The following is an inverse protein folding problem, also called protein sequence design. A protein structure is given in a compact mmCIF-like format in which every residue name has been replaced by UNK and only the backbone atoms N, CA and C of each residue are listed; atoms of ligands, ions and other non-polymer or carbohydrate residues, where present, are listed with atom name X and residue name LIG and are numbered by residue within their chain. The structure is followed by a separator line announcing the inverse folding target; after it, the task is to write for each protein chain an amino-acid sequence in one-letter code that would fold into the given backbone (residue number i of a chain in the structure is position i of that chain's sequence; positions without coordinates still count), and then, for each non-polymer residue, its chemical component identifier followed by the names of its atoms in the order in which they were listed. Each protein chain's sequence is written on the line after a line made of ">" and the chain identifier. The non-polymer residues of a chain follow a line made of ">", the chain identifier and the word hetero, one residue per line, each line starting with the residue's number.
data_IF_793276939655
#
_entry.id   IF_793276939655
#
_cell.length_a   1.000
_cell.length_b   1.000
_cell.length_c   1.000
_cell.angle_alpha   90.00
_cell.angle_beta   90.00
_cell.angle_gamma   90.00
#
_symmetry.space_group_name_H-M   'P 1'
#
loop_
_entity.id
_entity.type
_entity.pdbx_description
1 polymer ?
#
# COMPACT_ATOMS: atom_id res chain seq x y z
N UNK A 1 -7.82 6.16 14.48
CA UNK A 1 -6.58 7.25 14.86
C UNK A 1 -6.74 8.05 13.66
N UNK A 2 -6.65 9.44 14.39
CA UNK A 2 -6.20 10.18 12.68
C UNK A 2 -5.35 11.54 13.08
N UNK A 3 -4.20 11.06 12.94
CA UNK A 3 -3.07 11.55 13.35
C UNK A 3 -2.21 12.25 12.12
N UNK A 4 -1.81 13.70 11.75
CA UNK A 4 -1.21 14.01 10.48
C UNK A 4 -0.11 14.25 11.25
N UNK A 5 1.37 13.92 10.24
CA UNK A 5 2.41 14.24 10.58
C UNK A 5 3.31 15.27 9.10
N UNK A 6 3.77 15.54 9.30
CA UNK A 6 4.64 17.15 8.33
C UNK A 6 6.16 17.01 8.24
N UNK A 7 6.71 17.07 7.16
CA UNK A 7 7.82 17.70 6.82
C UNK A 7 8.56 16.03 6.91
N UNK A 8 9.60 16.05 5.96
CA UNK A 8 10.60 14.59 5.69
C UNK A 8 10.87 14.20 6.56
N UNK A 9 11.72 14.96 7.43
CA UNK A 9 12.08 14.30 8.99
C UNK A 9 11.48 14.04 9.99
N UNK A 10 10.20 13.82 9.97
CA UNK A 10 9.25 13.24 10.96
C UNK A 10 8.69 12.35 9.90
N UNK A 11 7.82 12.30 8.68
CA UNK A 11 7.56 11.52 8.05
C UNK A 11 8.70 9.66 7.95
N UNK A 12 9.82 10.43 7.47
CA UNK A 12 10.56 9.87 7.03
C UNK A 12 10.85 8.40 8.58
N UNK A 13 11.47 8.73 9.50
CA UNK A 13 11.56 8.20 10.51
C UNK A 13 10.61 6.91 11.05
N UNK A 14 9.17 7.72 10.62
CA UNK A 14 7.81 7.19 11.36
C UNK A 14 7.80 6.47 9.90
N UNK A 15 7.52 6.09 8.97
CA UNK A 15 7.10 5.73 8.02
C UNK A 15 8.64 4.30 8.16
N UNK A 16 9.53 4.83 8.46
CA UNK A 16 10.51 3.13 8.48
C UNK A 16 10.29 2.89 9.34
N UNK A 17 10.18 3.26 10.81
CA UNK A 17 9.74 2.19 12.04
C UNK A 17 8.20 1.69 12.01
N UNK A 18 7.56 2.48 11.59
CA UNK A 18 5.86 1.64 11.90
C UNK A 18 5.13 1.29 10.47
N UNK A 19 6.00 1.42 9.45
CA UNK A 19 5.00 1.19 7.98
C UNK A 19 5.90 0.14 6.96
N UNK A 20 7.28 0.63 7.16
CA UNK A 20 7.91 -0.15 6.02
C UNK A 20 7.84 -1.84 6.65
N UNK A 21 7.66 -2.48 5.86
CA UNK A 21 7.88 -3.93 6.80
C UNK A 21 9.37 -4.55 5.60
N UNK A 22 9.76 -5.76 5.76
CA UNK A 22 10.91 -6.92 4.90
C UNK A 22 9.79 -6.18 3.21
N UNK A 23 11.34 -6.47 2.45
CA UNK A 23 10.83 -6.33 1.41
C UNK A 23 9.55 -7.53 0.62
N UNK A 24 8.74 -7.03 0.10
CA UNK A 24 7.88 -8.36 -0.11
C UNK A 24 6.30 -8.60 1.07
N UNK A 25 6.75 -7.63 1.66
CA UNK A 25 5.76 -7.59 2.93
C UNK A 25 4.34 -7.55 2.68
N UNK A 26 4.20 -6.35 1.92
CA UNK A 26 3.03 -5.73 1.07
C UNK A 26 2.80 -6.16 -0.73
N UNK A 27 1.79 -6.64 -1.11
CA UNK A 27 1.02 -6.63 -2.11
C UNK A 27 0.18 -5.53 -2.37
N UNK A 28 0.68 -4.13 -3.41
CA UNK A 28 -0.25 -3.02 -3.40
C UNK A 28 -0.76 -3.40 -4.98
N UNK A 29 -2.16 -2.86 -4.94
CA UNK A 29 -2.63 -3.18 -6.26
C UNK A 29 -3.49 -1.66 -6.49
N UNK A 30 -3.12 -1.03 -8.14
CA UNK A 30 -3.34 0.09 -8.38
C UNK A 30 -5.40 0.56 -8.47
N UNK A 31 -5.80 1.74 -8.03
CA UNK A 31 -6.66 1.57 -7.64
C UNK A 31 -6.90 3.31 -7.60
N UNK A 32 -8.46 4.18 -8.16
CA UNK A 32 -8.15 5.68 -7.33
C UNK A 32 -9.02 6.07 -6.86
N UNK A 33 -8.95 6.74 -6.04
CA UNK A 33 -9.19 7.21 -4.47
C UNK A 33 -9.42 9.54 -4.93
N UNK A 34 -11.13 9.80 -4.51
CA UNK A 34 -11.24 11.00 -5.02
C UNK A 34 -10.82 11.55 -6.20
N UNK A 35 -10.38 10.86 -7.57
CA UNK A 35 -9.94 11.40 -8.61
C UNK A 35 -8.69 10.86 -8.53
N UNK A 36 -7.85 10.81 -7.59
CA UNK A 36 -6.38 10.60 -7.58
C UNK A 36 -6.02 9.23 -7.30
N UNK A 37 -4.41 8.84 -7.77
CA UNK A 37 -4.02 7.95 -7.66
C UNK A 37 -3.93 7.01 -6.30
N UNK A 38 -4.34 5.60 -6.07
CA UNK A 38 -3.87 5.30 -5.33
C UNK A 38 -4.06 3.66 -4.83
N UNK A 39 -3.78 3.04 -3.85
CA UNK A 39 -3.41 1.81 -3.72
C UNK A 39 -3.96 1.11 -2.35
N UNK A 40 -4.82 -0.03 -3.01
CA UNK A 40 -5.25 -1.33 -2.28
C UNK A 40 -4.07 -2.10 -1.71
N UNK A 41 -3.50 -2.45 -0.31
CA UNK A 41 -2.87 -2.92 0.13
C UNK A 41 -3.00 -4.13 0.72
N UNK A 42 -2.59 -5.30 0.84
CA UNK A 42 -2.53 -6.74 1.39
C UNK A 42 -1.13 -6.95 1.84
N UNK A 43 -1.65 -7.43 3.20
CA UNK A 43 -0.30 -8.16 3.29
C UNK A 43 -0.25 -9.51 2.91
N UNK A 44 1.01 -10.21 2.87
CA UNK A 44 1.51 -11.34 2.18
C UNK A 44 0.82 -12.26 2.42
N UNK A 45 0.42 -13.03 3.84
CA UNK A 45 -0.27 -14.27 3.89
C UNK A 45 -1.68 -13.60 3.39
N UNK A 46 -2.28 -12.68 2.56
CA UNK A 46 -3.61 -12.56 2.15
C UNK A 46 -4.51 -11.64 2.57
N UNK A 47 -4.11 -11.19 3.86
CA UNK A 47 -4.84 -10.64 4.61
C UNK A 47 -5.01 -8.79 3.86
N UNK A 48 -6.20 -7.98 4.58
CA UNK A 48 -6.40 -6.67 3.83
C UNK A 48 -5.83 -6.04 5.11
N UNK A 49 -5.15 -5.18 4.39
CA UNK A 49 -4.29 -3.87 5.10
C UNK A 49 -4.80 -2.61 5.19
N UNK A 50 -5.00 -1.44 5.96
CA UNK A 50 -5.20 0.08 5.36
C UNK A 50 -5.21 0.43 4.30
N UNK A 51 -6.06 0.62 3.37
CA UNK A 51 -5.84 1.14 2.52
C UNK A 51 -4.70 2.40 2.40
N UNK A 52 -3.81 2.43 1.47
CA UNK A 52 -2.99 3.38 1.18
C UNK A 52 -3.16 4.29 0.17
N UNK A 53 -3.47 5.75 0.48
CA UNK A 53 -3.16 6.86 -0.37
C UNK A 53 -2.18 7.17 -0.83
N UNK A 54 -1.86 7.20 -1.96
CA UNK A 54 -0.35 8.25 -1.93
C UNK A 54 -1.08 9.46 -2.65
N UNK A 55 -0.95 10.92 -2.39
CA UNK A 55 -1.52 11.81 -3.33
C UNK A 55 -0.18 12.82 -3.63
N UNK A 56 0.01 12.91 -4.89
CA UNK A 56 1.35 13.57 -5.58
C UNK A 56 0.76 15.17 -5.83
N UNK A 57 0.97 16.12 -5.34
CA UNK A 57 0.65 17.55 -5.21
C UNK A 57 1.75 17.44 -6.55
N UNK A 58 1.23 17.89 -8.17
CA UNK A 58 2.30 18.30 -8.81
C UNK A 58 1.93 19.43 -9.28
N UNK A 59 2.61 20.40 -8.36
CA UNK A 59 3.10 22.09 -8.92
C UNK A 59 3.77 21.90 -9.78
N UNK A 60 3.42 22.56 -10.85
CA UNK A 60 4.39 22.44 -12.32
C UNK A 60 6.21 22.49 -12.03
N UNK A 61 6.71 21.71 -12.38
CA UNK A 61 8.68 21.12 -12.49
C UNK A 61 8.63 20.61 -11.36
N UNK A 62 9.16 19.36 -11.89
CA UNK A 62 9.68 18.26 -10.82
C UNK A 62 8.93 18.07 -10.06
N UNK A 63 7.86 17.38 -9.86
CA UNK A 63 6.80 16.66 -8.93
C UNK A 63 7.22 15.64 -8.36
N UNK A 64 6.94 15.47 -7.09
CA UNK A 64 7.31 14.09 -5.79
C UNK A 64 5.76 13.99 -5.29
N UNK A 65 5.91 13.08 -4.54
CA UNK A 65 4.93 13.18 -2.90
C UNK A 65 5.07 13.77 -2.52
N UNK A 66 3.60 15.02 -1.99
CA UNK A 66 4.07 15.93 -1.17
C UNK A 66 2.74 15.68 0.15
N UNK A 67 1.94 14.53 0.17
CA UNK A 67 1.37 13.76 1.15
C UNK A 67 0.70 12.61 0.73
N UNK A 68 0.73 11.88 1.81
CA UNK A 68 0.56 10.38 2.17
C UNK A 68 -0.82 10.25 2.80
N UNK A 69 -1.44 9.63 2.79
CA UNK A 69 -3.02 9.37 3.88
C UNK A 69 -3.22 8.06 3.72
N UNK A 70 -2.86 7.30 4.62
CA UNK A 70 -3.44 5.61 4.80
C UNK A 70 -4.94 6.17 4.79
N UNK A 71 -5.68 5.01 4.89
CA UNK A 71 -7.29 4.29 5.61
C UNK A 71 -6.89 3.28 6.21
N UNK A 72 -7.37 3.40 7.47
CA UNK A 72 -7.63 2.15 8.46
C UNK A 72 -8.33 1.08 8.36
N UNK A 73 -9.28 1.92 7.54
CA UNK A 73 -10.70 0.57 7.35
C UNK A 73 -10.84 0.03 6.53
N UNK A 74 -10.75 -1.56 6.88
CA UNK A 74 -10.19 -2.87 5.46
C UNK A 74 -11.88 -2.71 4.99
N UNK A 75 -13.05 -2.19 5.42
CA UNK A 75 -14.43 -2.19 4.27
C UNK A 75 -13.81 -1.47 3.32
N UNK A 76 -12.71 -0.64 3.05
CA UNK A 76 -12.49 -0.02 1.81
C UNK A 76 -12.07 -0.69 1.06
N UNK A 77 -11.35 -1.41 1.53
CA UNK A 77 -10.83 -2.74 0.60
C UNK A 77 -12.32 -3.53 -1.03
N UNK A 78 -13.23 -3.92 -0.10
CA UNK A 78 -14.28 -3.77 -1.04
C UNK A 78 -15.06 -2.90 -1.61
N UNK A 79 -15.22 -1.62 -1.30
CA UNK A 79 -15.38 -0.78 -1.89
C UNK A 79 -15.11 -0.32 -2.63
N UNK A 80 -13.53 -0.28 -3.02
CA UNK A 80 -12.94 -0.33 -3.83
C UNK A 80 -13.21 -1.29 -5.23
N UNK A 81 -13.79 -2.20 -4.73
CA UNK A 81 -14.17 -3.21 -5.96
C UNK A 81 -12.61 -4.79 -5.90
N UNK A 82 -12.12 -4.80 -4.63
CA UNK A 82 -11.37 -5.42 -4.21
C UNK A 82 -11.85 -6.84 -3.66
N UNK A 83 -11.64 -8.18 -3.60
CA UNK A 83 -11.70 -9.15 -2.85
C UNK A 83 -11.34 -8.93 -1.15
N UNK A 84 -12.12 -8.91 -0.41
CA UNK A 84 -11.81 -8.66 1.36
C UNK A 84 -10.55 -9.57 1.80
N UNK A 85 -10.07 -10.59 0.83
CA UNK A 85 -8.67 -11.41 1.00
C UNK A 85 -8.18 -11.69 -0.61
N UNK A 86 -6.76 -11.86 -0.38
CA UNK A 86 -6.12 -12.77 -1.52
C UNK A 86 -5.36 -13.73 -1.70
N UNK A 87 -5.23 -14.93 -2.21
CA UNK A 87 -4.72 -16.31 -1.99
C UNK A 87 -2.91 -15.63 -1.57
N UNK A 88 -2.68 -15.89 -0.25
CA UNK A 88 -0.73 -15.83 -0.35
C UNK A 88 -0.35 -16.02 -1.25
N UNK A 89 1.23 -15.29 -1.63
CA UNK A 89 1.94 -15.32 -2.85
C UNK A 89 2.59 -16.78 -2.50
N UNK A 90 2.57 -17.80 -3.33
CA UNK A 90 3.56 -18.78 -3.16
C UNK A 90 4.80 -18.26 -2.91
N UNK A 91 5.74 -18.62 -2.42
CA UNK A 91 6.83 -18.82 -2.03
C UNK A 91 7.90 -18.82 -2.99
N UNK A 92 8.88 -17.88 -3.19
CA UNK A 92 10.05 -18.02 -4.80
C UNK A 92 10.76 -19.04 -4.52
N UNK A 93 10.56 -20.25 -3.69
CA UNK A 93 11.27 -21.51 -3.50
C UNK A 93 10.24 -22.60 -4.71
N UNK A 94 8.97 -21.94 -4.80
CA UNK A 94 8.22 -23.00 -5.39
C UNK A 94 8.11 -23.24 -6.85
N UNK A 95 9.74 -23.41 -7.74
CA UNK A 95 9.69 -24.13 -8.79
C UNK A 95 8.93 -25.62 -8.99
N UNK A 96 7.64 -25.28 -9.34
CA UNK A 96 7.24 -26.46 -10.12
C UNK A 96 8.51 -27.19 -10.98
N UNK A 97 8.11 -28.52 -10.46
CA UNK A 97 9.58 -29.79 -11.36
C UNK A 97 8.69 -30.13 -12.33
N UNK A 98 8.57 -29.70 -13.36
CA UNK A 98 8.60 -30.52 -14.33
C UNK A 98 8.94 -31.64 -14.36
N UNK A 99 8.20 -32.65 -14.67
CA UNK A 99 8.76 -34.16 -14.22
C UNK A 99 9.14 -34.68 -15.90
N UNK A 100 10.14 -34.67 -16.41
CA UNK A 100 10.41 -35.37 -17.94
C UNK A 100 9.11 -36.45 -17.83
#
# INVERSE_FOLDING_TARGET
>A
MRTWYAGIGTCLPYLATHVMGSPGHWRMFPTRANGQPASVVYYRDGRPVPAVRGSSCSSRGVGGVTAITAFGDPGLVTAFGFPASVPARAGAGDRVRIRD
#
